data_IF_870846928899
#
_entry.id   IF_870846928899
#
_cell.length_a   1.000
_cell.length_b   1.000
_cell.length_c   1.000
_cell.angle_alpha   90.00
_cell.angle_beta   90.00
_cell.angle_gamma   90.00
#
_symmetry.space_group_name_H-M   'P 1'
#
loop_
_entity.id
_entity.type
_entity.pdbx_description
1 polymer ?
#
# COMPACT_ATOMS: atom_id res chain seq x y z
N UNK A 1 4.29 -0.08 -22.78
CA UNK A 1 4.08 0.94 -22.01
C UNK A 1 2.80 1.18 -21.17
N UNK A 2 1.85 1.79 -21.55
CA UNK A 2 0.67 1.64 -20.95
C UNK A 2 0.07 0.42 -20.39
N UNK A 3 -0.01 -0.22 -20.81
CA UNK A 3 -0.79 -1.79 -20.74
C UNK A 3 0.71 -2.32 -19.28
N UNK A 4 1.63 -2.44 -19.27
CA UNK A 4 2.70 -2.86 -18.28
C UNK A 4 2.95 -1.75 -16.92
N UNK A 5 2.54 -0.58 -16.92
CA UNK A 5 2.12 0.21 -15.62
C UNK A 5 0.54 -0.37 -15.27
N UNK A 6 -0.01 -0.37 -16.34
CA UNK A 6 -1.62 -1.21 -15.34
C UNK A 6 -1.41 -2.59 -14.55
N UNK A 7 -0.59 -3.39 -15.14
CA UNK A 7 -0.37 -4.73 -14.94
C UNK A 7 0.52 -4.47 -13.67
N UNK A 8 1.52 -3.21 -13.33
CA UNK A 8 2.48 -3.49 -12.47
C UNK A 8 1.13 -2.86 -11.04
N UNK A 9 0.32 -1.86 -11.17
CA UNK A 9 -0.43 -1.17 -10.58
C UNK A 9 -1.51 -2.69 -10.18
N UNK A 10 -1.94 -3.49 -10.40
CA UNK A 10 -2.70 -4.63 -10.51
C UNK A 10 -1.92 -5.42 -9.79
N UNK A 11 -0.75 -5.63 -10.04
CA UNK A 11 0.25 -6.61 -9.46
C UNK A 11 0.46 -6.23 -7.97
N UNK A 12 0.64 -4.84 -7.45
CA UNK A 12 0.55 -4.37 -6.19
C UNK A 12 -0.77 -4.57 -5.40
N UNK A 13 -2.02 -3.97 -5.64
CA UNK A 13 -3.15 -4.14 -5.57
C UNK A 13 -3.64 -5.95 -5.41
N UNK A 14 -2.77 -6.94 -6.14
CA UNK A 14 -3.45 -8.16 -5.58
C UNK A 14 -2.08 -8.76 -4.53
N UNK A 15 -0.71 -8.10 -4.26
CA UNK A 15 0.36 -8.28 -3.48
C UNK A 15 -0.44 -7.36 -2.20
N UNK A 16 -1.39 -6.72 -2.17
CA UNK A 16 -1.99 -6.06 -0.76
C UNK A 16 -2.83 -6.94 -0.37
N UNK A 17 -3.91 -7.56 -1.24
CA UNK A 17 -4.89 -8.46 -0.96
C UNK A 17 -4.38 -9.54 -0.80
N UNK A 18 -3.02 -10.37 -0.92
CA UNK A 18 -2.67 -11.32 -0.50
C UNK A 18 -2.12 -11.67 1.12
N UNK A 19 -1.79 -10.08 1.17
CA UNK A 19 -1.34 -9.76 2.59
C UNK A 19 -2.50 -9.53 3.91
N UNK A 20 -3.52 -9.01 3.09
CA UNK A 20 -4.73 -9.08 4.36
C UNK A 20 -4.77 -10.78 4.07
N UNK A 21 -5.56 -11.12 3.24
CA UNK A 21 -5.47 -12.77 3.38
C UNK A 21 -4.87 -13.87 4.39
N UNK A 22 -3.55 -13.27 4.07
CA UNK A 22 -2.87 -14.17 4.98
C UNK A 22 -2.97 -14.03 6.45
N UNK A 23 -3.06 -12.40 6.70
CA UNK A 23 -3.86 -12.33 8.00
C UNK A 23 -5.02 -12.75 8.19
N UNK A 24 -6.08 -12.59 7.62
CA UNK A 24 -7.36 -13.90 7.96
C UNK A 24 -6.92 -15.36 8.16
N UNK A 25 -6.27 -16.10 7.27
CA UNK A 25 -5.54 -17.05 7.10
C UNK A 25 -5.05 -17.67 8.69
N UNK A 26 -4.28 -16.96 8.91
CA UNK A 26 -3.31 -17.01 10.50
C UNK A 26 -4.43 -17.14 11.93
N UNK A 27 -5.60 -16.76 11.34
CA UNK A 27 -6.41 -16.42 11.86
C UNK A 27 -7.56 -17.60 12.14
N UNK A 28 -7.46 -18.36 11.27
CA UNK A 28 -8.44 -19.19 11.38
C UNK A 28 -7.29 -20.69 12.14
N UNK A 29 -6.20 -20.75 11.16
CA UNK A 29 -5.35 -21.96 11.57
C UNK A 29 -5.08 -22.30 13.29
N UNK A 30 -4.89 -20.95 14.11
CA UNK A 30 -4.82 -20.87 15.46
C UNK A 30 -6.51 -21.50 16.24
N UNK A 31 -7.19 -21.19 15.25
CA UNK A 31 -8.47 -22.33 15.96
C UNK A 31 -8.82 -23.70 15.95
N UNK A 32 -7.94 -24.14 14.40
CA UNK A 32 -8.66 -25.45 14.50
C UNK A 32 -7.41 -26.70 15.26
N UNK A 33 -6.86 -26.55 15.95
CA UNK A 33 -5.84 -27.27 16.89
C UNK A 33 -4.61 -26.92 17.38
N UNK A 34 -4.96 -26.32 18.86
CA UNK A 34 -3.94 -25.48 20.02
C UNK A 34 -2.60 -25.77 19.46
N UNK A 35 -2.30 -27.24 19.55
CA UNK A 35 -0.66 -26.93 19.34
C UNK A 35 -0.11 -27.35 18.01
N UNK A 36 -0.57 -27.81 17.00
CA UNK A 36 -0.24 -27.83 15.63
C UNK A 36 -0.34 -26.21 14.86
N UNK A 37 -1.73 -25.85 15.15
CA UNK A 37 -1.72 -24.12 14.64
C UNK A 37 -1.07 -23.37 15.38
N UNK A 38 -0.51 -23.87 16.90
CA UNK A 38 0.19 -22.71 17.37
C UNK A 38 1.86 -22.71 16.58
N UNK A 39 2.21 -24.03 15.93
CA UNK A 39 3.67 -24.17 15.62
C UNK A 39 3.73 -23.58 13.87
N UNK A 40 2.39 -23.74 13.16
CA UNK A 40 2.01 -23.33 11.98
C UNK A 40 1.74 -21.74 12.09
N UNK A 41 0.92 -20.98 12.99
CA UNK A 41 0.79 -19.80 13.38
C UNK A 41 2.56 -19.55 13.92
N UNK A 42 3.27 -19.66 14.72
CA UNK A 42 4.61 -18.97 14.32
C UNK A 42 5.21 -18.73 13.13
N UNK A 43 5.35 -19.71 12.62
CA UNK A 43 5.90 -20.10 10.98
C UNK A 43 5.00 -19.37 10.02
N UNK A 44 4.03 -18.75 10.11
CA UNK A 44 3.38 -18.02 9.16
C UNK A 44 3.07 -16.61 9.74
N UNK A 45 3.14 -16.57 10.83
CA UNK A 45 3.47 -14.82 11.39
C UNK A 45 5.14 -14.03 11.05
N UNK A 46 6.13 -15.33 11.15
CA UNK A 46 7.34 -15.03 10.25
C UNK A 46 7.26 -14.82 8.86
N UNK A 47 6.90 -15.39 8.41
CA UNK A 47 6.33 -15.33 6.60
C UNK A 47 5.83 -13.78 6.54
N UNK A 48 5.08 -13.48 7.36
CA UNK A 48 3.92 -12.35 7.56
C UNK A 48 4.77 -11.32 8.12
N UNK A 49 5.74 -11.24 8.90
CA UNK A 49 7.12 -10.25 8.96
C UNK A 49 7.59 -9.82 8.35
N UNK A 50 8.63 -10.80 7.71
CA UNK A 50 9.07 -10.67 6.45
C UNK A 50 8.48 -10.00 5.19
N UNK A 51 6.82 -10.54 5.04
CA UNK A 51 6.97 -9.91 3.97
C UNK A 51 5.95 -8.31 4.33
N UNK A 52 5.86 -7.78 5.45
CA UNK A 52 5.94 -6.51 6.11
C UNK A 52 7.27 -5.97 6.06
N UNK A 53 8.29 -6.69 5.79
CA UNK A 53 9.56 -5.65 6.34
C UNK A 53 9.57 -5.12 4.97
N UNK A 54 9.67 -6.63 4.14
CA UNK A 54 9.59 -6.01 2.26
C UNK A 54 8.92 -5.19 1.60
N UNK A 55 7.79 -5.20 2.13
CA UNK A 55 6.61 -4.02 1.83
C UNK A 55 7.16 -2.62 2.24
N UNK A 56 7.67 -2.78 3.77
CA UNK A 56 7.92 -1.23 3.95
C UNK A 56 9.39 -0.68 3.23
N UNK A 57 9.94 -1.93 2.86
CA UNK A 57 11.67 -1.46 1.87
C UNK A 57 10.81 -0.63 0.58
N UNK A 58 10.48 -1.62 -0.39
CA UNK A 58 9.71 -1.32 -1.14
C UNK A 58 9.12 0.20 -1.41
N UNK A 59 8.31 0.78 -0.29
CA UNK A 59 7.34 1.81 0.12
C UNK A 59 8.68 3.01 0.16
N UNK A 60 9.76 2.42 1.25
CA UNK A 60 10.82 3.36 1.02
C UNK A 60 11.89 3.67 0.38
N UNK A 61 12.13 2.50 -0.92
CA UNK A 61 12.53 3.23 -2.29
C UNK A 61 11.46 4.16 -2.88
N UNK A 62 10.12 3.35 -3.29
CA UNK A 62 9.22 4.40 -3.52
C UNK A 62 9.17 5.66 -3.36
N UNK A 63 9.38 5.99 -2.21
CA UNK A 63 9.27 7.14 -1.71
C UNK A 63 10.65 8.09 -1.59
N UNK A 64 11.59 7.08 -1.81
CA UNK A 64 13.30 7.97 -2.33
C UNK A 64 13.26 8.30 -3.63
N UNK A 65 12.61 7.53 -4.46
CA UNK A 65 12.52 7.78 -5.63
C UNK A 65 11.71 9.31 -6.33
N UNK A 66 10.22 8.77 -5.90
CA UNK A 66 9.51 9.90 -5.82
C UNK A 66 10.22 11.34 -5.16
N UNK A 67 10.73 11.31 -4.49
CA UNK A 67 11.49 12.46 -3.91
C UNK A 67 12.80 13.12 -5.12
N UNK A 68 13.35 11.96 -5.56
CA UNK A 68 14.40 12.40 -6.54
C UNK A 68 13.71 13.06 -7.70
N UNK A 69 12.44 12.45 -7.79
CA UNK A 69 11.32 12.81 -9.09
C UNK A 69 11.15 14.25 -8.94
N UNK A 70 11.01 14.65 -7.91
CA UNK A 70 10.72 16.31 -7.68
C UNK A 70 11.78 16.87 -7.59
N UNK A 71 13.10 16.59 -7.38
CA UNK A 71 14.18 17.26 -7.59
C UNK A 71 14.71 17.08 -8.53
N UNK A 72 13.65 16.51 -9.91
CA UNK A 72 14.38 16.28 -11.46
C UNK A 72 15.40 15.65 -11.66
N UNK A 73 16.17 14.47 -10.60
CA UNK A 73 17.08 14.00 -11.20
C UNK A 73 16.73 12.24 -11.72
N UNK A 74 15.92 12.14 -11.97
CA UNK A 74 15.25 10.67 -12.62
C UNK A 74 15.14 11.24 -13.89
N UNK A 75 15.82 10.90 -14.79
CA UNK A 75 15.85 10.03 -16.15
C UNK A 75 15.17 9.68 -16.83
N UNK A 76 14.94 8.09 -16.44
CA UNK A 76 13.93 7.08 -16.89
C UNK A 76 12.23 7.46 -17.44
N UNK A 77 12.23 7.14 -18.26
CA UNK A 77 11.20 7.73 -18.95
C UNK A 77 9.88 6.56 -17.94
N UNK A 78 9.89 5.62 -17.57
CA UNK A 78 8.79 4.44 -17.00
C UNK A 78 8.91 4.89 -15.60
N UNK A 79 9.75 5.25 -15.15
CA UNK A 79 10.20 5.89 -13.74
C UNK A 79 9.26 7.58 -13.38
N UNK A 80 9.59 8.00 -14.23
CA UNK A 80 8.67 9.37 -15.05
C UNK A 80 7.35 9.43 -14.62
N UNK A 81 6.91 8.21 -16.15
CA UNK A 81 5.33 8.13 -15.64
C UNK A 81 4.55 7.63 -14.45
N UNK A 82 4.87 6.80 -13.64
CA UNK A 82 4.76 6.19 -12.44
C UNK A 82 4.79 7.40 -11.17
N UNK A 83 5.47 8.12 -11.17
CA UNK A 83 5.68 9.33 -10.17
C UNK A 83 4.55 10.49 -10.74
N UNK A 84 4.48 10.53 -11.91
CA UNK A 84 3.46 11.43 -12.34
C UNK A 84 2.45 11.13 -11.95
N UNK A 85 1.64 9.55 -12.24
CA UNK A 85 0.60 8.73 -11.88
C UNK A 85 0.21 9.23 -10.26
N UNK A 86 1.46 8.70 -9.52
CA UNK A 86 1.28 8.83 -8.05
C UNK A 86 1.15 10.26 -7.84
N UNK A 87 1.55 11.60 -8.25
CA UNK A 87 1.27 12.99 -8.12
C UNK A 87 -0.12 12.96 -8.32
N UNK A 88 -0.51 12.81 -9.48
CA UNK A 88 -2.47 12.77 -9.33
C UNK A 88 -2.75 12.17 -8.77
N UNK A 89 -2.53 11.28 -8.12
CA UNK A 89 -3.49 10.46 -6.95
C UNK A 89 -3.17 11.30 -5.86
N UNK A 90 -2.65 11.42 -5.34
CA UNK A 90 -1.76 12.37 -4.21
C UNK A 90 -2.93 13.98 -4.52
N UNK A 91 -2.58 14.56 -5.86
CA UNK A 91 -3.49 15.63 -5.92
C UNK A 91 -5.42 15.28 -5.57
N UNK A 92 -5.94 14.35 -6.47
CA UNK A 92 -6.92 13.74 -6.23
C UNK A 92 -7.49 13.46 -4.46
N UNK A 93 -6.36 13.11 -4.00
CA UNK A 93 -6.93 12.46 -2.55
C UNK A 93 -6.42 13.65 -2.04
N UNK A 94 -6.10 14.89 -1.92
CA UNK A 94 -6.02 16.26 -1.11
C UNK A 94 -6.69 16.99 -1.84
N UNK A 95 -7.98 17.12 -2.54
CA UNK A 95 -8.84 17.24 -2.64
C UNK A 95 -9.96 16.64 -2.11
N UNK A 96 -10.20 15.61 -2.12
CA UNK A 96 -11.90 14.37 -1.45
C UNK A 96 -11.40 14.92 0.08
N UNK A 97 -9.87 14.75 0.96
CA UNK A 97 -9.64 15.57 2.12
C UNK A 97 -9.78 16.97 2.44
N UNK A 98 -9.95 17.75 1.74
CA UNK A 98 -10.33 19.25 1.58
C UNK A 98 -11.71 19.35 1.65
N UNK A 99 -12.66 18.54 0.80
CA UNK A 99 -13.97 18.40 0.70
C UNK A 99 -14.54 17.89 2.05
N UNK A 100 -13.68 16.88 2.23
CA UNK A 100 -14.94 16.17 4.24
C UNK A 100 -14.30 16.86 4.79
N UNK A 101 -13.05 17.88 4.78
CA UNK A 101 -12.90 19.19 5.92
C UNK A 101 -13.85 20.09 6.10
N UNK A 102 -14.05 20.14 5.01
CA UNK A 102 -14.71 21.48 4.63
C UNK A 102 -16.30 21.07 5.21
N UNK A 103 -16.98 20.13 4.43
CA UNK A 103 -18.30 19.38 5.03
C UNK A 103 -18.11 19.22 6.57
N UNK A 104 -17.25 18.87 7.15
CA UNK A 104 -17.37 18.65 8.69
C UNK A 104 -17.21 19.60 9.92
N UNK A 105 -16.81 20.97 8.94
CA UNK A 105 -16.79 22.21 9.47
C UNK A 105 -18.36 22.70 9.46
N UNK A 106 -18.60 22.62 8.16
CA UNK A 106 -20.43 23.18 8.03
C UNK A 106 -20.95 22.51 9.30
N UNK A 107 -21.19 20.95 9.15
CA UNK A 107 -21.95 20.25 10.01
C UNK A 107 -22.01 21.09 11.50
N UNK A 108 -20.75 20.89 12.18
CA UNK A 108 -20.45 21.80 12.79
C UNK A 108 -20.75 22.71 13.49
N UNK A 109 -20.89 23.62 12.55
CA UNK A 109 -21.61 25.09 12.92
C UNK A 109 -23.36 25.21 12.58
N UNK A 110 -23.98 24.19 12.14
CA UNK A 110 -24.85 23.76 12.22
C UNK A 110 -25.74 23.48 13.55
N UNK A 111 -24.86 22.82 14.24
CA UNK A 111 -25.45 22.79 15.92
C UNK A 111 -25.26 23.52 16.69
#
# INVERSE_FOLDING_TARGET
MQKEIQKLLKTAEDGLRQLTKKVSDIAEIVKEDAVYGFRIGKLKLKELNLERAKASKVYAIGRRTYKLYQEGLVTDKETIQLCEQLSKLEEMARKYHGTAKRLAKEIKFKK
#
